data_IF_473414753149
#
_entry.id   IF_473414753149
#
_cell.length_a   1.000
_cell.length_b   1.000
_cell.length_c   1.000
_cell.angle_alpha   90.00
_cell.angle_beta   90.00
_cell.angle_gamma   90.00
#
_symmetry.space_group_name_H-M   'P 1'
#
loop_
_entity.id
_entity.type
_entity.pdbx_description
1 polymer ?
#
# COMPACT_ATOMS: atom_id res chain seq x y z
N UNK A 1 -59.70 7.89 15.47
CA UNK A 1 -58.33 8.57 15.84
C UNK A 1 -57.53 7.97 16.89
N UNK A 2 -57.48 6.45 17.33
CA UNK A 2 -56.54 6.53 18.73
C UNK A 2 -55.79 5.18 17.72
N UNK A 3 -56.30 4.61 16.53
CA UNK A 3 -55.25 3.85 15.98
C UNK A 3 -53.75 4.34 14.81
N UNK A 4 -54.20 5.74 15.07
CA UNK A 4 -52.67 6.52 13.99
C UNK A 4 -51.58 7.36 15.20
N UNK A 5 -51.93 7.09 16.40
CA UNK A 5 -50.85 7.72 17.57
C UNK A 5 -50.10 6.76 17.86
N UNK A 6 -50.30 5.38 17.59
CA UNK A 6 -49.68 4.68 18.13
C UNK A 6 -48.35 4.05 17.44
N UNK A 7 -48.95 4.41 15.55
CA UNK A 7 -47.73 3.80 14.07
C UNK A 7 -46.53 5.32 14.95
N UNK A 8 -47.31 6.54 14.81
CA UNK A 8 -46.30 7.61 14.37
C UNK A 8 -45.13 7.35 15.81
N UNK A 9 -45.49 6.90 17.09
CA UNK A 9 -44.71 7.12 18.04
C UNK A 9 -43.71 5.77 17.99
N UNK A 10 -44.20 4.66 17.30
CA UNK A 10 -43.10 3.68 16.82
C UNK A 10 -42.66 3.62 15.71
N UNK A 11 -42.32 4.57 14.95
CA UNK A 11 -41.70 4.99 13.80
C UNK A 11 -40.67 6.07 14.17
N UNK A 12 -41.24 6.69 15.07
CA UNK A 12 -40.24 7.81 15.98
C UNK A 12 -39.26 7.26 16.84
N UNK A 13 -39.32 6.12 17.26
CA UNK A 13 -38.64 5.18 18.20
C UNK A 13 -37.46 4.67 17.58
N UNK A 14 -37.89 3.94 16.02
CA UNK A 14 -37.14 3.52 15.41
C UNK A 14 -36.30 4.25 14.30
N UNK A 15 -36.58 5.76 13.92
CA UNK A 15 -35.82 6.78 13.59
C UNK A 15 -35.11 6.96 14.94
N UNK A 16 -35.05 7.42 16.12
CA UNK A 16 -34.40 7.95 17.47
C UNK A 16 -33.29 6.45 17.71
N UNK A 17 -33.51 5.44 17.11
CA UNK A 17 -32.74 3.69 17.73
C UNK A 17 -31.69 4.13 16.68
N UNK A 18 -31.85 4.42 15.42
CA UNK A 18 -31.16 4.33 13.81
C UNK A 18 -29.83 5.42 13.80
N UNK A 19 -29.72 6.13 15.05
CA UNK A 19 -28.54 6.58 15.28
C UNK A 19 -27.28 6.50 15.74
N UNK A 20 -26.98 5.19 16.33
CA UNK A 20 -26.25 4.90 17.27
C UNK A 20 -25.53 3.36 16.69
N UNK A 21 -25.82 2.54 15.92
CA UNK A 21 -24.20 1.69 15.32
C UNK A 21 -24.43 1.84 14.08
N UNK A 22 -23.63 2.79 13.28
CA UNK A 22 -22.73 2.22 12.08
C UNK A 22 -22.25 1.03 12.64
N UNK A 23 -22.04 0.28 12.78
CA UNK A 23 -21.70 -1.33 12.90
C UNK A 23 -20.78 -1.73 11.50
N UNK A 24 -19.52 -1.14 11.66
CA UNK A 24 -18.36 -1.25 10.94
C UNK A 24 -18.02 -3.15 10.91
N UNK A 25 -19.03 -3.42 9.37
CA UNK A 25 -18.70 -4.92 9.10
C UNK A 25 -17.34 -4.65 7.92
N UNK A 26 -16.37 -5.04 8.73
CA UNK A 26 -15.43 -5.65 7.45
C UNK A 26 -15.72 -6.00 6.14
N UNK A 27 -16.20 -5.45 5.51
CA UNK A 27 -16.58 -6.16 3.84
C UNK A 27 -15.04 -6.87 3.44
N UNK A 28 -14.60 -7.95 3.45
CA UNK A 28 -13.49 -8.86 3.18
C UNK A 28 -14.02 -9.60 1.43
N UNK A 29 -13.24 -8.70 0.44
CA UNK A 29 -13.73 -8.94 -0.51
C UNK A 29 -12.86 -10.28 -0.86
N UNK A 30 -13.89 -11.05 -1.39
CA UNK A 30 -13.75 -12.69 -2.04
C UNK A 30 -12.77 -12.49 -3.37
N UNK A 31 -12.32 -12.65 -3.59
CA UNK A 31 -12.11 -13.05 -4.87
C UNK A 31 -11.43 -14.31 -5.64
N UNK A 32 -12.13 -14.66 -6.77
CA UNK A 32 -11.65 -16.12 -7.05
C UNK A 32 -9.94 -16.47 -7.98
N UNK A 33 -9.43 -17.28 -7.78
CA UNK A 33 -7.71 -17.90 -8.30
C UNK A 33 -8.67 -17.63 -9.74
N UNK A 34 -7.50 -17.15 -10.90
CA UNK A 34 -7.70 -17.75 -11.91
C UNK A 34 -7.56 -18.94 -12.39
N UNK A 35 -6.65 -19.46 -11.40
CA UNK A 35 -5.50 -20.68 -12.15
C UNK A 35 -6.31 -22.14 -11.46
N UNK A 36 -7.50 -21.91 -10.45
CA UNK A 36 -7.97 -22.62 -9.60
C UNK A 36 -8.90 -22.81 -8.83
N UNK A 37 -9.72 -21.80 -9.42
CA UNK A 37 -11.03 -21.40 -8.87
C UNK A 37 -11.47 -21.25 -7.69
N UNK A 38 -10.26 -21.18 -6.60
CA UNK A 38 -10.55 -20.98 -5.37
C UNK A 38 -10.72 -19.81 -5.25
N UNK A 39 -11.53 -19.51 -4.18
CA UNK A 39 -12.26 -18.54 -3.20
C UNK A 39 -11.07 -18.05 -2.79
N UNK A 40 -10.20 -16.59 -2.59
CA UNK A 40 -9.17 -16.45 -1.61
C UNK A 40 -9.85 -14.93 -1.00
N UNK A 41 -9.20 -13.90 -0.01
CA UNK A 41 -9.75 -13.05 0.38
C UNK A 41 -8.40 -12.50 0.37
N UNK A 42 -8.42 -10.81 0.24
CA UNK A 42 -7.41 -10.02 0.51
C UNK A 42 -7.14 -9.88 2.09
N UNK A 43 -6.41 -10.45 2.63
CA UNK A 43 -6.28 -10.50 4.12
C UNK A 43 -6.40 -8.94 4.42
N UNK A 44 -6.73 -8.71 5.93
CA UNK A 44 -7.30 -7.37 6.63
C UNK A 44 -6.25 -6.13 5.84
N UNK A 45 -7.06 -5.90 4.52
CA UNK A 45 -6.82 -3.99 4.31
C UNK A 45 -8.18 -3.29 5.44
N UNK A 46 -7.29 -2.40 6.26
CA UNK A 46 -8.16 -1.66 6.92
C UNK A 46 -9.03 -0.83 5.56
N UNK A 47 -9.83 -0.57 5.34
CA UNK A 47 -10.30 0.45 4.35
C UNK A 47 -10.17 0.64 2.40
N UNK A 48 -11.20 -0.51 2.18
CA UNK A 48 -11.87 0.11 0.96
C UNK A 48 -12.97 0.58 1.21
N UNK A 49 -13.03 1.96 1.67
CA UNK A 49 -13.83 2.99 2.19
C UNK A 49 -15.18 3.22 0.95
N UNK A 50 -16.42 2.87 1.02
CA UNK A 50 -17.29 3.35 0.90
C UNK A 50 -18.17 3.91 2.27
N UNK A 51 -18.09 5.24 2.26
CA UNK A 51 -18.70 6.35 3.60
C UNK A 51 -18.19 6.29 4.58
N UNK A 52 -17.89 7.52 4.36
CA UNK A 52 -17.20 8.35 5.92
C UNK A 52 -16.42 7.33 7.26
N UNK A 53 -14.89 7.93 6.87
CA UNK A 53 -13.74 8.10 7.81
C UNK A 53 -12.56 8.06 7.43
N UNK A 54 -12.15 9.21 6.57
CA UNK A 54 -11.13 8.98 5.77
C UNK A 54 -9.13 8.83 6.37
N UNK A 55 -8.56 7.76 6.14
CA UNK A 55 -7.26 7.70 6.39
C UNK A 55 -6.85 8.04 5.00
N UNK A 56 -5.59 8.99 4.95
CA UNK A 56 -5.09 9.81 3.58
C UNK A 56 -3.28 8.90 4.35
N UNK A 57 -3.42 8.36 2.83
CA UNK A 57 -1.97 7.70 2.06
C UNK A 57 -1.72 8.16 1.17
N UNK A 58 -1.21 9.35 0.99
CA UNK A 58 -0.62 10.29 0.13
C UNK A 58 0.42 9.72 -0.54
N UNK A 59 0.90 8.62 -0.28
CA UNK A 59 2.37 7.93 -0.29
C UNK A 59 1.91 6.71 -1.71
N UNK A 60 0.64 6.04 -1.54
CA UNK A 60 0.81 4.80 -3.00
C UNK A 60 0.03 5.56 -3.65
N UNK A 61 1.13 5.39 -5.05
CA UNK A 61 0.69 5.65 -6.53
C UNK A 61 0.07 4.35 -6.33
N UNK A 62 -1.03 4.24 -7.45
CA UNK A 62 -1.62 3.28 -8.25
C UNK A 62 -0.71 2.82 -9.10
N UNK A 63 -0.48 1.83 -9.61
CA UNK A 63 0.19 0.73 -10.37
C UNK A 63 -1.02 1.09 -11.95
N UNK A 64 -1.84 1.41 -11.56
CA UNK A 64 -2.88 1.15 -12.45
C UNK A 64 -3.42 2.50 -13.40
N UNK A 65 -3.12 3.55 -13.57
CA UNK A 65 -3.47 4.63 -13.92
C UNK A 65 -5.14 5.59 -13.48
N UNK A 66 -5.15 4.63 -12.70
CA UNK A 66 -6.54 5.27 -12.18
C UNK A 66 -6.11 6.42 -10.98
N UNK A 67 -5.79 7.37 -11.16
CA UNK A 67 -6.71 8.07 -9.72
C UNK A 67 -7.65 8.44 -9.20
N UNK A 68 -7.86 7.70 -8.02
CA UNK A 68 -8.97 8.09 -7.14
C UNK A 68 -9.02 8.72 -6.28
N UNK A 69 -9.24 9.94 -6.71
CA UNK A 69 -9.23 11.24 -5.82
C UNK A 69 -9.83 10.89 -4.93
N UNK A 70 -9.57 11.03 -3.95
CA UNK A 70 -10.48 10.84 -2.62
C UNK A 70 -10.03 12.11 -1.71
N UNK A 71 -11.20 12.86 -0.71
CA UNK A 71 -11.49 14.02 -0.48
C UNK A 71 -10.96 13.91 1.03
N UNK A 72 -10.30 14.81 1.77
CA UNK A 72 -10.21 14.74 3.05
C UNK A 72 -11.20 14.89 4.08
N UNK A 73 -10.94 14.61 5.37
CA UNK A 73 -11.68 14.99 6.70
C UNK A 73 -10.95 13.92 7.87
N UNK A 74 -10.44 15.15 9.05
CA UNK A 74 -10.41 15.14 10.21
C UNK A 74 -9.70 14.24 11.32
N UNK A 75 -8.84 14.21 12.36
CA UNK A 75 -7.95 13.55 12.76
C UNK A 75 -8.38 12.16 13.61
N UNK A 76 -8.47 11.12 13.79
CA UNK A 76 -7.91 9.77 15.15
C UNK A 76 -6.96 8.88 14.50
N UNK A 77 -6.61 8.85 15.58
CA UNK A 77 -5.50 8.34 15.56
C UNK A 77 -5.90 6.81 16.18
N UNK A 78 -5.39 6.10 14.96
CA UNK A 78 -4.72 4.62 14.50
C UNK A 78 -2.94 4.29 14.45
N UNK A 79 -2.71 3.90 15.00
CA UNK A 79 -1.11 4.02 14.92
C UNK A 79 -0.46 3.09 13.67
N UNK A 80 -1.20 4.08 12.27
CA UNK A 80 -0.76 3.46 11.17
C UNK A 80 1.13 3.77 10.79
N UNK A 81 2.06 2.63 11.12
CA UNK A 81 3.04 3.26 10.57
C UNK A 81 3.46 2.80 8.87
N UNK A 82 3.47 4.38 8.37
CA UNK A 82 4.21 4.43 7.14
C UNK A 82 5.42 4.24 7.17
N UNK A 83 5.83 4.23 6.13
CA UNK A 83 7.38 4.13 5.50
C UNK A 83 8.05 5.13 5.04
N UNK A 84 9.06 5.27 4.93
CA UNK A 84 10.31 6.01 4.26
C UNK A 84 10.20 5.53 2.43
N UNK A 85 9.92 4.32 2.54
CA UNK A 85 9.90 3.39 1.12
C UNK A 85 8.33 3.88 0.60
N UNK A 86 7.64 4.29 1.36
CA UNK A 86 6.24 4.49 0.36
C UNK A 86 4.98 3.28 1.28
N UNK A 87 5.89 2.20 1.72
CA UNK A 87 4.94 0.86 2.53
C UNK A 87 4.39 1.36 3.80
N UNK A 88 2.93 1.10 3.55
CA UNK A 88 2.19 0.94 4.85
C UNK A 88 1.86 0.07 5.83
N UNK A 89 1.68 0.04 7.07
CA UNK A 89 1.61 -0.98 8.13
C UNK A 89 0.04 -1.42 7.91
N UNK A 90 -0.90 -0.79 7.27
CA UNK A 90 -2.26 -1.06 6.77
C UNK A 90 -2.07 -2.29 5.09
N UNK A 91 -0.64 -2.54 5.11
CA UNK A 91 -0.66 -3.31 3.53
C UNK A 91 -0.69 -2.58 2.58
N UNK A 92 0.27 -2.88 1.90
CA UNK A 92 0.53 -2.10 0.44
C UNK A 92 -0.51 -3.14 -0.69
N UNK A 93 -0.49 -2.13 -1.51
CA UNK A 93 -1.58 -2.49 -3.05
C UNK A 93 -0.63 -3.99 -3.24
N UNK A 94 -1.19 -5.14 -2.95
CA UNK A 94 -0.29 -6.62 -3.55
C UNK A 94 -1.11 -6.74 -4.83
N UNK A 95 -0.56 -6.37 -5.68
CA UNK A 95 -0.57 -6.49 -7.22
C UNK A 95 -0.20 -7.92 -7.59
N UNK A 96 0.29 -8.21 -7.19
CA UNK A 96 0.75 -9.61 -7.47
C UNK A 96 0.52 -10.40 -6.21
N UNK A 97 -0.30 -11.87 -6.27
CA UNK A 97 -0.85 -12.38 -5.10
C UNK A 97 -0.50 -13.36 -5.43
N UNK A 98 -0.29 -14.12 -4.41
CA UNK A 98 0.07 -15.67 -4.52
C UNK A 98 -1.03 -16.76 -3.82
N UNK A 99 -1.82 -17.67 -4.72
CA UNK A 99 -2.62 -18.70 -4.33
C UNK A 99 -2.41 -19.41 -3.06
N UNK A 100 -3.06 -19.36 -1.72
CA UNK A 100 -2.77 -20.12 -1.06
C UNK A 100 -3.02 -21.95 -1.56
N UNK A 101 -3.75 -22.05 -2.10
CA UNK A 101 -3.79 -23.23 -2.62
C UNK A 101 -3.21 -24.02 -3.73
N UNK A 102 -3.31 -23.15 -4.59
CA UNK A 102 -2.48 -23.96 -6.20
C UNK A 102 -0.88 -23.52 -6.21
N UNK A 103 -0.26 -22.20 -5.23
CA UNK A 103 0.71 -21.57 -5.05
C UNK A 103 0.95 -20.83 -6.25
N UNK A 104 0.16 -20.77 -7.55
CA UNK A 104 0.65 -19.86 -8.54
C UNK A 104 0.27 -18.53 -8.08
N UNK A 105 1.31 -17.59 -8.79
CA UNK A 105 1.04 -16.17 -9.07
C UNK A 105 -0.39 -15.77 -9.69
N UNK A 106 -0.64 -14.72 -9.72
CA UNK A 106 -1.21 -14.02 -10.45
C UNK A 106 -1.66 -12.31 -10.39
N UNK A 107 -1.99 -11.67 -11.25
CA UNK A 107 -2.15 -10.07 -11.05
C UNK A 107 -3.61 -9.65 -10.61
N UNK A 108 -3.75 -9.52 -9.37
CA UNK A 108 -4.64 -9.06 -9.13
C UNK A 108 -6.14 -8.53 -9.91
N UNK A 109 -5.91 -7.84 -11.22
CA UNK A 109 -6.83 -7.47 -11.43
C UNK A 109 -6.97 -8.64 -12.34
N UNK A 110 -6.61 -10.14 -12.75
CA UNK A 110 -7.05 -10.94 -13.30
C UNK A 110 -7.99 -11.71 -12.41
N UNK A 111 -8.39 -11.67 -10.98
CA UNK A 111 -8.97 -12.21 -9.92
C UNK A 111 -10.34 -11.82 -10.27
N UNK A 112 -11.17 -12.36 -10.40
CA UNK A 112 -12.75 -11.76 -10.62
C UNK A 112 -13.13 -11.64 -8.92
N UNK A 113 -14.20 -10.92 -8.70
CA UNK A 113 -14.52 -10.27 -6.79
C UNK A 113 -16.22 -11.39 -7.46
N UNK A 114 -16.21 -11.81 -6.73
CA UNK A 114 -17.35 -12.89 -6.67
C UNK A 114 -17.93 -13.04 -5.41
N UNK A 115 -17.94 -12.20 -3.97
CA UNK A 115 -18.73 -11.59 -3.14
C UNK A 115 -18.17 -10.89 -2.06
N UNK A 116 -18.42 -10.56 -0.83
CA UNK A 116 -18.34 -10.29 0.44
C UNK A 116 -18.85 -11.29 1.18
N UNK A 117 -17.47 -11.75 1.91
CA UNK A 117 -18.01 -12.85 2.99
C UNK A 117 -16.53 -13.31 3.50
N UNK A 118 -16.98 -13.37 5.00
CA UNK A 118 -15.56 -13.21 5.77
C UNK A 118 -15.41 -14.68 6.92
N UNK A 119 -15.60 -15.61 6.27
CA UNK A 119 -16.23 -17.04 6.94
C UNK A 119 -15.34 -18.21 6.30
N UNK A 120 -13.75 -18.90 6.36
CA UNK A 120 -13.65 -19.73 5.80
C UNK A 120 -12.26 -19.70 4.65
N UNK A 121 -12.57 -19.00 4.16
CA UNK A 121 -11.76 -18.21 2.82
C UNK A 121 -10.09 -17.99 3.04
N UNK A 122 -8.88 -18.52 2.40
CA UNK A 122 -7.81 -18.22 2.68
C UNK A 122 -7.31 -17.40 2.17
N UNK A 123 -6.48 -16.42 3.09
CA UNK A 123 -6.26 -15.22 2.86
C UNK A 123 -5.23 -15.45 1.79
N UNK A 124 -4.70 -14.51 0.75
CA UNK A 124 -3.94 -14.57 -0.38
C UNK A 124 -2.44 -14.19 -0.04
N UNK A 125 -1.37 -14.46 0.13
CA UNK A 125 -0.02 -14.94 -0.30
C UNK A 125 0.98 -13.80 -0.15
N UNK A 126 1.71 -13.27 -0.11
CA UNK A 126 2.68 -12.04 -1.20
C UNK A 126 3.68 -13.47 -2.06
N UNK A 127 3.97 -12.62 -3.05
CA UNK A 127 5.31 -13.42 -3.70
C UNK A 127 6.49 -13.43 -2.23
N UNK A 128 7.29 -14.17 -2.93
CA UNK A 128 8.50 -13.95 -2.38
C UNK A 128 9.47 -12.89 -2.67
N UNK A 129 10.47 -12.59 -2.62
CA UNK A 129 11.58 -12.21 -3.30
C UNK A 129 12.18 -12.33 -4.59
N UNK A 130 12.48 -13.80 -4.09
CA UNK A 130 12.46 -15.33 -5.94
C UNK A 130 11.92 -15.24 -6.93
N UNK A 131 10.55 -15.28 -6.35
CA UNK A 131 9.11 -14.73 -7.15
C UNK A 131 9.58 -13.70 -8.06
N UNK A 132 9.67 -12.45 -7.50
CA UNK A 132 9.37 -11.35 -8.06
C UNK A 132 10.77 -10.82 -9.23
N UNK A 133 11.91 -11.62 -8.77
CA UNK A 133 12.93 -11.51 -9.80
C UNK A 133 13.13 -12.63 -10.68
N UNK A 134 12.11 -13.56 -10.72
CA UNK A 134 11.60 -14.71 -11.60
C UNK A 134 10.84 -13.69 -12.42
N UNK A 135 9.89 -13.04 -12.32
CA UNK A 135 8.68 -12.30 -13.40
C UNK A 135 9.81 -11.45 -13.88
N UNK A 136 10.83 -10.72 -13.02
CA UNK A 136 11.66 -9.16 -13.75
C UNK A 136 12.65 -10.12 -15.18
N UNK A 137 12.94 -11.07 -14.39
CA UNK A 137 13.92 -12.24 -15.46
C UNK A 137 13.17 -12.69 -16.83
N UNK A 138 11.21 -13.11 -16.67
CA UNK A 138 11.24 -13.78 -17.36
C UNK A 138 10.28 -13.05 -18.89
N UNK A 139 9.30 -13.13 -19.38
CA UNK A 139 8.93 -11.92 -20.20
C UNK A 139 8.86 -10.77 -20.31
N UNK A 140 9.20 -10.18 -20.87
CA UNK A 140 9.35 -8.72 -20.98
C UNK A 140 7.56 -8.35 -20.58
N UNK A 141 7.58 -7.26 -19.53
CA UNK A 141 6.39 -6.65 -19.11
C UNK A 141 5.83 -5.17 -19.55
N UNK A 142 4.96 -4.74 -19.43
CA UNK A 142 4.91 -3.74 -19.70
C UNK A 142 5.07 -2.37 -18.60
N UNK A 143 5.86 -1.50 -19.32
CA UNK A 143 6.37 -0.33 -17.81
C UNK A 143 5.75 -0.20 -16.70
N UNK A 144 4.71 -0.55 -16.48
CA UNK A 144 3.39 0.12 -15.76
C UNK A 144 3.73 -1.24 -14.52
N UNK A 145 3.53 -2.62 -15.13
CA UNK A 145 3.81 -4.01 -14.12
C UNK A 145 4.80 -4.13 -14.17
N UNK A 146 6.20 -3.52 -14.83
CA UNK A 146 7.28 -3.90 -14.25
C UNK A 146 7.92 -2.58 -13.03
N UNK A 147 7.19 -1.56 -13.22
CA UNK A 147 7.77 -0.46 -11.84
C UNK A 147 6.89 -1.33 -10.66
N UNK A 148 5.42 -2.13 -10.70
CA UNK A 148 4.80 -2.71 -9.60
C UNK A 148 5.41 -3.57 -8.86
N UNK A 149 6.47 -4.68 -9.84
CA UNK A 149 7.21 -5.88 -9.58
C UNK A 149 8.06 -5.23 -8.72
N UNK A 150 8.84 -4.47 -9.41
CA UNK A 150 10.14 -3.24 -8.76
C UNK A 150 10.14 -3.00 -7.42
N UNK A 151 8.94 -2.26 -7.06
CA UNK A 151 8.47 -1.72 -5.95
C UNK A 151 8.26 -2.68 -5.04
N UNK A 152 7.23 -3.74 -5.51
CA UNK A 152 6.88 -5.07 -4.45
C UNK A 152 8.13 -5.60 -4.19
N UNK A 153 8.99 -5.60 -5.10
CA UNK A 153 10.99 -6.13 -4.39
C UNK A 153 11.36 -5.17 -3.63
N UNK A 154 11.33 -4.40 -3.65
CA UNK A 154 12.32 -3.53 -3.21
C UNK A 154 11.10 -3.22 -1.73
N UNK A 155 9.98 -3.54 -1.78
CA UNK A 155 9.45 -3.59 -0.17
C UNK A 155 9.74 -4.83 0.49
N UNK A 156 9.69 -5.65 -0.42
CA UNK A 156 10.16 -7.08 0.30
C UNK A 156 12.03 -7.19 0.76
N UNK A 157 12.75 -6.42 0.32
CA UNK A 157 13.72 -6.64 0.54
C UNK A 157 13.82 -6.05 2.05
N UNK A 158 13.09 -4.63 2.09
CA UNK A 158 13.08 -3.77 3.48
C UNK A 158 12.38 -4.26 4.69
N UNK A 159 11.11 -5.40 3.99
CA UNK A 159 10.80 -6.19 5.45
C UNK A 159 11.75 -7.29 6.24
N UNK A 160 12.15 -7.17 5.60
CA UNK A 160 13.96 -8.00 5.89
C UNK A 160 14.48 -7.28 6.87
N UNK A 161 14.35 -5.71 6.87
CA UNK A 161 14.91 -4.93 7.91
C UNK A 161 14.34 -3.88 8.86
N UNK A 162 12.70 -4.07 8.55
CA UNK A 162 11.81 -2.81 9.29
C UNK A 162 11.98 -3.74 10.75
N UNK A 163 12.33 -5.09 11.09
CA UNK A 163 12.76 -5.96 12.19
C UNK A 163 13.55 -6.51 13.01
N UNK A 164 14.40 -6.26 12.51
CA UNK A 164 15.93 -6.68 12.44
C UNK A 164 16.39 -4.85 12.96
N UNK A 165 17.56 -5.62 13.98
CA UNK A 165 18.82 -4.77 14.66
C UNK A 165 19.89 -4.12 13.85
N UNK A 166 19.90 -5.20 12.78
CA UNK A 166 20.89 -5.12 11.85
C UNK A 166 20.51 -3.95 10.75
N UNK A 167 22.08 -3.60 10.43
CA UNK A 167 21.66 -2.26 8.99
C UNK A 167 21.56 -2.66 7.82
N UNK A 168 20.67 -1.89 6.88
CA UNK A 168 20.27 -2.61 5.46
C UNK A 168 21.88 -2.76 4.64
N UNK A 169 21.74 -4.07 4.42
CA UNK A 169 23.09 -4.64 3.41
C UNK A 169 22.52 -5.35 1.80
N UNK A 170 21.78 -4.35 1.06
CA UNK A 170 21.56 -5.11 0.17
C UNK A 170 22.09 -6.05 -1.10
N UNK A 171 21.71 -7.19 -1.18
CA UNK A 171 22.29 -8.40 -2.33
C UNK A 171 22.64 -7.42 -4.17
N UNK A 172 23.25 -7.89 -4.63
CA UNK A 172 23.75 -7.45 -6.18
C UNK A 172 22.32 -6.85 -6.43
N UNK A 173 21.89 -8.39 -6.58
CA UNK A 173 20.09 -8.41 -7.03
C UNK A 173 19.27 -6.99 -6.87
N UNK A 174 19.06 -7.19 -5.59
CA UNK A 174 18.31 -6.00 -5.06
C UNK A 174 18.86 -4.70 -5.40
N UNK A 175 20.47 -4.39 -5.14
CA UNK A 175 20.54 -3.05 -6.02
C UNK A 175 20.42 -2.99 -7.32
N UNK A 176 20.86 -3.77 -8.51
CA UNK A 176 20.25 -3.80 -9.59
C UNK A 176 18.75 -2.84 -9.25
N UNK A 177 17.94 -4.03 -8.83
CA UNK A 177 16.04 -3.78 -8.91
C UNK A 177 16.65 -1.80 -8.30
N UNK A 178 17.00 -1.73 -7.42
CA UNK A 178 16.43 -0.36 -6.74
C UNK A 178 16.78 0.51 -8.23
N UNK A 179 18.35 0.68 -8.49
CA UNK A 179 18.96 1.18 -9.82
C UNK A 179 17.85 1.67 -10.61
N UNK A 180 17.30 0.43 -11.00
CA UNK A 180 16.71 0.26 -12.09
C UNK A 180 15.00 1.11 -12.16
N UNK A 181 14.78 0.86 -10.46
CA UNK A 181 13.41 1.27 -10.20
C UNK A 181 13.34 2.71 -10.62
N UNK A 182 14.56 3.14 -10.01
CA UNK A 182 14.63 4.95 -9.53
C UNK A 182 14.67 5.19 -10.89
N UNK A 183 15.93 4.66 -11.75
CA UNK A 183 15.70 5.08 -13.40
C UNK A 183 13.88 5.58 -13.84
N UNK A 184 13.59 4.45 -13.59
CA UNK A 184 11.96 4.42 -14.14
C UNK A 184 11.13 5.72 -13.63
N UNK A 185 11.46 6.20 -12.17
CA UNK A 185 10.47 7.30 -11.69
C UNK A 185 11.05 8.75 -12.04
N UNK A 186 9.73 8.94 -12.70
CA UNK A 186 9.67 10.50 -13.01
C UNK A 186 9.79 11.29 -11.97
N UNK A 187 11.09 12.24 -12.37
CA UNK A 187 11.18 13.07 -11.08
C UNK A 187 10.31 14.23 -11.15
N UNK A 188 9.40 14.92 -12.42
CA UNK A 188 8.47 15.68 -12.49
C UNK A 188 6.93 15.76 -11.53
N UNK A 189 7.08 14.38 -11.08
CA UNK A 189 6.08 14.01 -10.00
C UNK A 189 7.08 14.08 -8.47
N UNK A 190 6.30 14.97 -7.77
CA UNK A 190 7.16 15.46 -6.41
C UNK A 190 7.03 13.80 -5.54
N UNK A 191 5.96 12.86 -5.35
CA UNK A 191 6.52 12.08 -4.86
C UNK A 191 7.17 10.75 -5.31
N UNK A 192 7.34 10.72 -6.90
CA UNK A 192 8.79 9.54 -7.40
C UNK A 192 9.69 10.42 -6.77
N UNK A 193 9.89 12.39 -7.19
CA UNK A 193 11.11 12.40 -7.00
C UNK A 193 11.51 12.00 -5.77
N UNK A 194 10.83 12.00 -4.13
CA UNK A 194 10.94 11.66 -3.17
C UNK A 194 11.20 9.95 -3.01
N UNK A 195 10.61 9.42 -3.85
CA UNK A 195 11.12 7.68 -3.93
C UNK A 195 12.37 7.31 -4.17
N UNK A 196 12.72 8.22 -5.50
CA UNK A 196 14.20 8.27 -5.86
C UNK A 196 14.99 8.65 -4.77
N UNK A 197 14.90 9.71 -3.94
CA UNK A 197 15.73 10.16 -3.14
C UNK A 197 16.12 9.60 -2.09
N UNK A 198 14.69 8.56 -1.49
CA UNK A 198 15.04 7.56 -0.83
C UNK A 198 15.65 6.31 -1.23
N UNK A 199 15.39 5.75 -2.62
CA UNK A 199 16.60 4.87 -3.11
C UNK A 199 17.52 4.96 -3.10
N UNK A 200 18.23 6.39 -3.30
CA UNK A 200 19.70 7.13 -3.49
C UNK A 200 19.98 7.12 -1.92
N UNK A 201 18.90 7.02 -1.03
CA UNK A 201 19.59 7.02 0.32
C UNK A 201 19.65 5.81 0.74
N UNK A 202 19.18 4.38 0.36
CA UNK A 202 19.10 3.44 0.91
C UNK A 202 20.10 2.61 0.61
N UNK A 203 20.69 3.11 -0.93
CA UNK A 203 21.81 2.70 -1.75
C UNK A 203 23.17 2.81 -1.33
N UNK A 204 23.28 4.57 -0.51
CA UNK A 204 24.38 5.08 0.07
C UNK A 204 24.71 6.25 -0.48
N UNK A 205 23.95 6.68 -1.91
CA UNK A 205 24.07 7.59 -2.96
C UNK A 205 23.93 8.94 -2.08
N UNK A 206 24.20 9.15 -1.17
CA UNK A 206 23.84 10.46 -0.28
C UNK A 206 23.79 11.90 -0.71
N UNK A 207 24.65 12.26 -1.73
CA UNK A 207 24.64 13.73 -2.36
C UNK A 207 23.24 13.57 -3.38
N UNK A 208 23.30 12.24 -4.24
CA UNK A 208 21.99 12.06 -4.90
C UNK A 208 20.77 12.78 -4.02
N UNK A 209 20.35 11.45 -2.77
CA UNK A 209 19.00 12.21 -2.39
C UNK A 209 19.46 13.40 -1.90
N UNK A 210 20.20 13.80 -1.32
CA UNK A 210 20.04 15.70 -0.95
C UNK A 210 19.45 16.41 -2.22
N UNK A 211 20.78 16.72 -3.48
CA UNK A 211 19.95 17.29 -4.50
C UNK A 211 18.51 16.54 -4.93
N UNK A 212 17.76 15.76 -4.90
CA UNK A 212 16.73 15.82 -5.27
C UNK A 212 15.50 15.89 -4.32
N UNK A 213 16.05 16.17 -3.34
CA UNK A 213 15.40 16.84 -2.22
C UNK A 213 15.97 18.08 -2.16
N UNK A 214 16.55 18.83 -3.01
CA UNK A 214 16.43 20.50 -3.00
C UNK A 214 15.36 21.09 -3.42
N UNK A 215 14.27 20.79 -4.11
CA UNK A 215 12.78 21.34 -4.57
C UNK A 215 12.25 21.76 -3.35
N UNK A 216 11.06 22.92 -4.02
CA UNK A 216 10.01 22.66 -2.92
C UNK A 216 8.76 21.53 -2.87
N UNK A 217 8.43 21.46 -1.86
CA UNK A 217 7.19 20.02 -1.65
C UNK A 217 6.01 20.49 -1.69
N UNK A 218 4.89 20.07 -2.11
CA UNK A 218 3.65 20.07 -1.36
C UNK A 218 3.69 19.73 0.36
N UNK A 219 2.52 20.70 1.00
CA UNK A 219 2.85 20.86 2.48
C UNK A 219 2.53 19.15 2.71
N UNK A 220 1.61 18.20 2.57
CA UNK A 220 2.03 16.86 2.50
C UNK A 220 2.80 15.72 2.50
N UNK A 221 3.68 16.46 1.58
CA UNK A 221 5.20 15.70 1.40
C UNK A 221 6.44 16.28 2.21
N UNK A 222 6.09 17.62 2.68
CA UNK A 222 7.82 18.14 3.02
C UNK A 222 8.09 17.91 4.09
N UNK A 223 6.92 17.01 5.13
CA UNK A 223 7.49 15.92 6.29
C UNK A 223 8.25 14.78 5.80
N UNK A 224 7.90 14.22 4.68
CA UNK A 224 8.71 12.80 4.38
C UNK A 224 10.01 12.98 3.74
N UNK A 225 10.23 14.34 2.75
CA UNK A 225 10.90 14.72 2.69
C UNK A 225 11.94 15.52 3.17
N UNK A 226 11.68 15.89 4.36
CA UNK A 226 12.52 17.00 5.43
C UNK A 226 13.07 15.38 6.34
N UNK A 227 12.62 14.56 7.07
CA UNK A 227 12.65 12.98 7.49
C UNK A 227 13.94 12.71 6.95
N UNK A 228 13.59 11.79 5.19
CA UNK A 228 14.64 11.52 4.22
C UNK A 228 15.90 12.36 4.51
N UNK A 229 15.68 13.70 4.36
CA UNK A 229 17.20 14.55 4.10
C UNK A 229 17.92 14.71 5.82
N UNK A 230 16.94 14.40 6.55
CA UNK A 230 17.81 14.26 7.77
C UNK A 230 18.50 12.98 7.68
N UNK A 231 18.08 11.92 7.41
CA UNK A 231 18.19 10.79 7.64
C UNK A 231 19.72 10.29 6.57
N UNK A 232 19.87 11.23 5.34
CA UNK A 232 20.86 10.80 4.21
C UNK A 232 21.73 11.98 5.25
N UNK A 233 21.76 12.75 5.59
CA UNK A 233 22.44 13.99 6.26
C UNK A 233 23.36 12.87 7.50
N UNK A 234 22.38 12.40 8.12
CA UNK A 234 23.54 11.24 8.94
C UNK A 234 24.29 9.74 8.50
N UNK A 235 24.09 9.82 7.24
CA UNK A 235 24.56 8.17 6.83
C UNK A 235 23.44 7.41 6.75
N UNK A 236 22.57 7.62 7.18
CA UNK A 236 21.85 6.61 7.09
C UNK A 236 21.28 5.79 6.14
N UNK A 237 21.51 4.74 5.81
CA UNK A 237 20.69 3.60 4.89
C UNK A 237 19.48 3.00 5.05
N UNK A 238 19.18 3.08 6.40
CA UNK A 238 18.05 1.94 6.61
C UNK A 238 16.60 2.61 6.51
N UNK A 239 15.51 1.77 6.16
CA UNK A 239 14.24 2.12 6.06
C UNK A 239 13.34 2.56 7.49
N UNK A 240 12.60 3.33 7.65
CA UNK A 240 11.86 3.97 9.11
C UNK A 240 10.43 4.24 8.78
N UNK A 241 9.61 3.69 9.93
CA UNK A 241 8.62 3.81 9.89
C UNK A 241 8.17 5.83 10.45
N UNK A 242 7.49 6.29 10.17
CA UNK A 242 7.33 7.52 9.95
C UNK A 242 6.00 7.37 10.78
N UNK A 243 6.28 8.50 11.92
CA UNK A 243 5.15 8.65 13.22
C UNK A 243 3.97 9.47 13.18
#
# INVERSE_FOLDING_TARGET
MKKYFTLTVVLAAVLALGLTANAYIPAFFVYECPHCKTHVIKGDWASEFRGSSSVYSPYILPCSGQITTIKSGSHLMHKWSYYTDGKSGSGNPRWIAKCPVCKKLFWMEYAELVGTRDKGQKKILGPSEKELFAILSGKPLDKEKELCVRRQAWWTANDAWRHSQGKTNFSEAQVINLQTLSEMLDESQEIERIFKAEIARELGEFDKCLQLLTHSFEKRLQYLASFIRKRALEGDRDVWPLM
#
